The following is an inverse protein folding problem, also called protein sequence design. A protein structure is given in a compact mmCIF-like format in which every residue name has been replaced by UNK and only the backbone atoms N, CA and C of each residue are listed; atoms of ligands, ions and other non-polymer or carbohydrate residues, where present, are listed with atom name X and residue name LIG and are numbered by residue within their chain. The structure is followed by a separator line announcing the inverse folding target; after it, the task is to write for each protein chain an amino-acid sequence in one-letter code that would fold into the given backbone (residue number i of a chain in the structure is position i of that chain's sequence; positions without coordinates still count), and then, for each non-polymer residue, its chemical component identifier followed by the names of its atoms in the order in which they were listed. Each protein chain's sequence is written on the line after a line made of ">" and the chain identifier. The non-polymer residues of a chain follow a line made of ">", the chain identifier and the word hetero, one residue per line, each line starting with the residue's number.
data_IF_058429954929
#
_entry.id   IF_058429954929
#
_cell.length_a   1.000
_cell.length_b   1.000
_cell.length_c   1.000
_cell.angle_alpha   90.00
_cell.angle_beta   90.00
_cell.angle_gamma   90.00
#
_symmetry.space_group_name_H-M   'P 1'
#
loop_
_entity.id
_entity.type
_entity.pdbx_description
1 polymer ?
#
# COMPACT_ATOMS: atom_id res chain seq x y z
N UNK A 1 -24.44 1.35 15.35
CA UNK A 1 -23.24 1.41 17.09
C UNK A 1 -22.53 1.88 17.21
N UNK A 2 -23.02 2.86 18.43
CA UNK A 2 -21.97 3.51 19.34
C UNK A 2 -20.56 3.14 19.81
N UNK A 3 -19.54 3.24 18.84
CA UNK A 3 -18.11 2.55 18.99
C UNK A 3 -17.60 3.09 21.32
N UNK A 4 -17.20 2.00 21.63
CA UNK A 4 -17.39 2.97 23.16
C UNK A 4 -15.52 2.39 23.36
N UNK A 5 -15.00 1.53 22.84
CA UNK A 5 -13.59 1.08 22.22
C UNK A 5 -12.92 1.62 20.86
N UNK A 6 -11.39 1.72 21.36
CA UNK A 6 -10.32 1.66 19.63
C UNK A 6 -11.09 0.27 18.64
N UNK A 7 -11.60 -0.64 19.52
CA UNK A 7 -11.56 -1.62 18.48
C UNK A 7 -13.01 -1.98 17.71
N UNK A 8 -13.87 -0.95 18.30
CA UNK A 8 -15.18 -0.61 17.84
C UNK A 8 -15.50 0.05 16.63
N UNK A 9 -14.64 0.91 16.50
CA UNK A 9 -13.72 1.98 15.69
C UNK A 9 -13.34 1.22 14.37
N UNK A 10 -12.33 0.25 14.58
CA UNK A 10 -11.33 -0.48 14.15
C UNK A 10 -12.61 -1.53 13.22
N UNK A 11 -13.68 -2.49 13.66
CA UNK A 11 -14.80 -2.88 13.45
C UNK A 11 -15.84 -2.16 11.94
N UNK A 12 -16.13 -0.96 13.12
CA UNK A 12 -16.80 -0.17 12.37
C UNK A 12 -16.86 0.03 10.96
N UNK A 13 -15.31 0.41 11.01
CA UNK A 13 -14.24 0.97 9.76
C UNK A 13 -14.71 -0.35 8.48
N UNK A 14 -13.95 -1.21 9.06
CA UNK A 14 -13.82 -2.17 7.98
C UNK A 14 -15.79 -3.06 7.39
N UNK A 15 -16.31 -3.11 8.44
CA UNK A 15 -17.72 -3.26 7.98
C UNK A 15 -18.14 -2.15 6.93
N UNK A 16 -17.81 -0.83 7.39
CA UNK A 16 -18.29 0.19 6.48
C UNK A 16 -17.97 0.04 5.18
N UNK A 17 -16.20 -0.34 5.14
CA UNK A 17 -15.39 -0.79 3.74
C UNK A 17 -16.29 -1.70 2.97
N UNK A 18 -16.29 -2.74 3.71
CA UNK A 18 -17.55 -4.41 3.22
C UNK A 18 -18.73 -3.82 2.43
N UNK A 19 -19.37 -2.89 3.35
CA UNK A 19 -21.05 -2.78 2.90
C UNK A 19 -20.47 -1.67 1.60
N UNK A 20 -20.05 -0.66 1.89
CA UNK A 20 -20.27 0.77 1.37
C UNK A 20 -18.68 1.32 0.78
N UNK A 21 -17.78 0.61 -0.12
CA UNK A 21 -16.38 0.96 -0.66
C UNK A 21 -16.15 2.37 -1.18
N UNK A 22 -17.66 3.13 -1.59
CA UNK A 22 -17.61 4.84 -2.00
C UNK A 22 -17.20 5.48 -1.10
N UNK A 23 -17.45 5.57 0.20
CA UNK A 23 -16.68 6.07 1.46
C UNK A 23 -15.23 6.33 1.39
N UNK A 24 -14.45 4.94 0.55
CA UNK A 24 -12.86 4.97 0.76
C UNK A 24 -12.10 4.83 -0.67
N UNK A 25 -13.16 5.95 -1.30
CA UNK A 25 -12.93 5.72 -2.94
C UNK A 25 -11.66 7.08 -2.78
N UNK A 26 -11.38 7.90 -2.06
CA UNK A 26 -10.28 8.58 -1.82
C UNK A 26 -9.08 7.92 -1.36
N UNK A 27 -9.00 7.10 -0.25
CA UNK A 27 -8.53 6.47 0.33
C UNK A 27 -7.51 5.39 -0.74
N UNK A 28 -8.48 4.81 -1.53
CA UNK A 28 -8.04 3.73 -2.75
C UNK A 28 -7.17 4.38 -3.69
N UNK A 29 -7.66 5.90 -3.99
CA UNK A 29 -6.92 6.38 -4.86
C UNK A 29 -5.65 7.07 -4.63
N UNK A 30 -5.64 7.39 -3.08
CA UNK A 30 -4.09 7.77 -2.96
C UNK A 30 -3.21 6.29 -2.60
N UNK A 31 -3.97 5.23 -2.50
CA UNK A 31 -3.22 3.72 -2.02
C UNK A 31 -2.83 3.69 -3.78
N UNK A 32 -3.35 3.46 -4.42
CA UNK A 32 -3.13 3.44 -6.00
C UNK A 32 -2.17 4.49 -6.10
N UNK A 33 -2.57 5.45 -6.02
CA UNK A 33 -1.20 6.25 -6.37
C UNK A 33 0.13 6.15 -5.56
N UNK A 34 0.45 5.97 -4.60
CA UNK A 34 0.89 5.50 -4.30
C UNK A 34 2.11 4.34 -4.65
N UNK A 35 1.19 2.91 -5.06
CA UNK A 35 1.61 2.03 -5.63
C UNK A 35 1.98 2.39 -6.89
N UNK A 36 1.77 2.88 -7.82
CA UNK A 36 2.01 3.68 -8.69
C UNK A 36 3.55 4.23 -9.29
N UNK A 37 3.38 5.22 -8.36
CA UNK A 37 4.30 5.74 -7.77
C UNK A 37 5.73 4.92 -7.39
N UNK A 38 5.28 4.08 -6.75
CA UNK A 38 6.57 3.28 -5.88
C UNK A 38 6.75 2.04 -7.24
N UNK A 39 6.30 1.50 -8.18
CA UNK A 39 6.48 0.67 -9.15
C UNK A 39 7.00 1.46 -9.94
N UNK A 40 7.11 2.77 -10.59
CA UNK A 40 7.59 3.91 -11.37
C UNK A 40 8.88 4.16 -10.72
N UNK A 41 9.09 4.36 -9.90
CA UNK A 41 10.20 4.79 -8.93
C UNK A 41 11.24 3.27 -9.09
N UNK A 42 10.61 2.48 -8.48
CA UNK A 42 11.76 0.73 -8.69
C UNK A 42 11.73 0.64 -9.66
N UNK A 43 11.11 0.52 -10.83
CA UNK A 43 11.61 0.32 -12.61
C UNK A 43 12.50 1.23 -12.56
N UNK A 44 12.67 2.48 -12.36
CA UNK A 44 13.71 3.18 -13.10
C UNK A 44 14.91 2.84 -12.40
N UNK A 45 14.85 2.96 -10.61
CA UNK A 45 16.04 2.04 -10.31
C UNK A 45 16.72 1.18 -10.85
N UNK A 46 15.98 -0.59 -10.91
CA UNK A 46 15.68 -1.54 -11.35
C UNK A 46 15.89 -1.86 -12.55
N UNK A 47 15.04 -1.52 -13.39
CA UNK A 47 15.00 -1.80 -15.01
C UNK A 47 14.11 -2.81 -14.64
N UNK A 48 13.61 -3.04 -16.14
CA UNK A 48 11.86 -4.16 -16.39
C UNK A 48 13.27 -5.47 -16.60
N UNK A 49 14.03 -5.39 -16.99
CA UNK A 49 14.76 -6.77 -16.87
C UNK A 49 15.61 -7.00 -15.98
N UNK A 50 15.88 -8.15 -15.11
CA UNK A 50 16.55 -8.26 -13.73
C UNK A 50 16.08 -7.22 -12.42
N UNK A 51 14.92 -7.20 -12.74
CA UNK A 51 14.46 -6.24 -11.56
C UNK A 51 14.75 -7.24 -10.08
N UNK A 52 14.52 -8.40 -10.06
CA UNK A 52 14.62 -9.27 -8.64
C UNK A 52 16.61 -9.37 -8.59
N UNK A 53 16.85 -9.32 -9.47
CA UNK A 53 18.53 -9.10 -9.01
C UNK A 53 19.06 -8.12 -8.77
N UNK A 54 18.64 -7.03 -9.45
CA UNK A 54 19.33 -5.86 -8.61
C UNK A 54 18.64 -5.16 -7.38
N UNK A 55 17.53 -5.91 -7.71
CA UNK A 55 16.44 -5.07 -6.21
C UNK A 55 17.36 -5.93 -4.59
N UNK A 56 17.62 -7.63 -5.16
CA UNK A 56 18.82 -8.17 -4.14
C UNK A 56 19.77 -7.53 -4.07
N UNK A 57 20.51 -7.40 -4.83
CA UNK A 57 21.86 -6.70 -4.66
C UNK A 57 21.92 -5.05 -3.98
N UNK A 58 21.08 -4.70 -4.26
CA UNK A 58 20.30 -3.15 -3.48
C UNK A 58 20.44 -3.58 -1.85
N UNK A 59 19.38 -4.44 -1.28
CA UNK A 59 19.07 -4.53 -0.47
C UNK A 59 20.76 -5.27 0.64
N UNK A 60 21.11 -6.10 -0.15
CA UNK A 60 22.49 -6.69 0.30
C UNK A 60 23.43 -5.60 0.62
N UNK A 61 23.56 -4.56 0.13
CA UNK A 61 24.64 -2.84 -0.20
C UNK A 61 24.05 -2.67 1.31
N UNK A 62 22.55 -2.30 1.27
CA UNK A 62 22.36 -1.26 2.65
C UNK A 62 22.04 -2.14 3.54
N UNK A 63 22.22 -3.54 3.97
CA UNK A 63 22.75 -4.51 5.00
C UNK A 63 23.85 -4.88 5.45
N UNK A 64 25.03 -4.54 4.58
CA UNK A 64 25.98 -4.00 4.67
C UNK A 64 26.94 -3.32 5.52
#
# INVERSE_FOLDING_TARGET
>A
MMPKTDLDHVELYAKKLKEDNSLFMQQKKFIESQLKSSSSLFRNMFGKSDFKKKAREYIKNMSS
#
